data_IF_304783863591
#
_entry.id   IF_304783863591
#
_cell.length_a   1.000
_cell.length_b   1.000
_cell.length_c   1.000
_cell.angle_alpha   90.00
_cell.angle_beta   90.00
_cell.angle_gamma   90.00
#
_symmetry.space_group_name_H-M   'P 1'
#
loop_
_entity.id
_entity.type
_entity.pdbx_description
1 polymer ?
#
# COMPACT_ATOMS: atom_id res chain seq x y z
N UNK A 1 69.66 51.06 12.82
CA UNK A 1 68.43 50.92 12.11
C UNK A 1 67.17 49.65 12.47
N UNK A 2 66.43 50.01 12.96
CA UNK A 2 65.30 49.46 13.23
C UNK A 2 64.82 47.40 13.50
N UNK A 3 64.50 47.61 14.12
CA UNK A 3 63.95 46.26 14.78
C UNK A 3 62.06 46.12 14.23
N UNK A 4 62.36 45.02 13.77
CA UNK A 4 60.79 43.69 14.28
C UNK A 4 59.61 44.18 13.89
N UNK A 5 59.01 44.44 13.27
CA UNK A 5 57.35 44.50 12.76
C UNK A 5 56.42 43.08 12.56
N UNK A 6 55.78 42.60 13.75
CA UNK A 6 54.32 41.94 13.38
C UNK A 6 53.18 42.46 14.11
N UNK A 7 51.88 41.89 13.99
CA UNK A 7 51.45 41.36 13.01
C UNK A 7 49.48 42.08 12.30
N UNK A 8 49.05 41.71 11.80
CA UNK A 8 48.11 42.15 11.31
C UNK A 8 47.18 41.32 9.92
N UNK A 9 46.64 40.32 10.73
CA UNK A 9 45.85 39.25 9.81
C UNK A 9 44.64 39.73 9.93
N UNK A 10 43.92 40.75 8.27
CA UNK A 10 42.92 41.12 8.20
C UNK A 10 41.92 39.86 8.14
N UNK A 11 40.68 39.83 8.97
CA UNK A 11 39.76 39.42 8.87
C UNK A 11 38.58 39.37 7.66
N UNK A 12 38.99 38.97 6.44
CA UNK A 12 38.39 38.52 5.23
C UNK A 12 38.37 37.05 4.77
N UNK A 13 38.31 36.42 5.72
CA UNK A 13 37.87 35.01 5.72
C UNK A 13 36.29 34.25 5.92
N UNK A 14 35.68 35.29 6.50
CA UNK A 14 34.83 35.16 7.00
C UNK A 14 33.56 34.37 6.09
N UNK A 15 33.33 35.01 4.96
CA UNK A 15 32.54 35.67 3.83
C UNK A 15 32.40 33.97 2.62
N UNK A 16 33.56 33.57 2.40
CA UNK A 16 33.72 32.20 1.62
C UNK A 16 33.76 31.28 2.38
N UNK A 17 33.65 30.99 3.76
CA UNK A 17 33.50 29.66 4.48
C UNK A 17 31.86 29.45 4.53
N UNK A 18 31.54 30.34 4.71
CA UNK A 18 29.21 30.16 4.64
C UNK A 18 28.99 29.54 3.45
N UNK A 19 29.58 29.81 2.26
CA UNK A 19 29.16 29.56 1.13
C UNK A 19 29.62 27.48 0.77
N UNK A 20 30.01 27.12 1.70
CA UNK A 20 30.82 25.90 1.48
C UNK A 20 29.79 24.39 2.56
N UNK A 21 29.17 24.88 3.07
CA UNK A 21 28.37 24.17 4.49
C UNK A 21 26.80 24.02 4.01
N UNK A 22 26.40 24.35 3.02
CA UNK A 22 24.97 24.58 2.55
C UNK A 22 25.04 23.84 1.02
N UNK A 23 25.47 22.21 1.09
CA UNK A 23 25.38 21.62 0.21
C UNK A 23 25.16 20.36 0.38
N UNK A 24 25.70 19.39 1.73
CA UNK A 24 25.53 18.38 2.37
C UNK A 24 24.26 17.73 3.06
N UNK A 25 22.96 18.87 2.64
CA UNK A 25 21.71 17.73 3.40
C UNK A 25 21.31 16.79 2.25
N UNK A 26 22.35 16.03 2.01
CA UNK A 26 21.91 14.84 1.15
C UNK A 26 20.47 13.89 2.08
N UNK A 27 19.16 14.38 1.84
CA UNK A 27 18.39 13.93 2.19
C UNK A 27 18.37 12.28 2.19
N UNK A 28 18.32 11.55 3.24
CA UNK A 28 18.05 10.10 3.44
C UNK A 28 16.39 10.08 2.33
N UNK A 29 16.99 9.29 1.00
CA UNK A 29 16.29 8.86 0.14
C UNK A 29 15.42 7.64 1.21
N UNK A 30 14.68 8.08 1.78
CA UNK A 30 13.76 6.47 2.62
C UNK A 30 13.53 6.18 1.44
N UNK A 31 13.81 5.06 0.73
CA UNK A 31 12.88 3.84 -0.27
C UNK A 31 11.91 3.17 0.96
N UNK A 32 11.07 3.37 0.48
CA UNK A 32 9.99 2.81 0.88
C UNK A 32 10.17 1.38 0.74
N UNK A 33 10.19 0.32 1.29
CA UNK A 33 10.27 -0.89 1.39
C UNK A 33 8.85 -1.39 0.59
N UNK A 34 9.13 -1.92 -0.64
CA UNK A 34 7.87 -2.10 -1.32
C UNK A 34 7.40 -3.30 -0.89
N UNK A 35 6.42 -3.27 -0.21
CA UNK A 35 5.94 -4.51 0.52
C UNK A 35 5.50 -5.46 -0.63
N UNK A 36 6.02 -7.13 -0.11
CA UNK A 36 5.45 -7.91 -1.68
C UNK A 36 4.11 -7.67 -1.02
N UNK A 37 3.36 -7.77 -3.12
CA UNK A 37 1.76 -7.77 -2.88
C UNK A 37 1.75 -8.64 -2.09
N UNK A 38 0.33 -8.56 -1.53
CA UNK A 38 -0.57 -9.68 -0.97
C UNK A 38 -0.94 -10.34 -2.17
N UNK A 39 -1.36 -11.52 -2.25
CA UNK A 39 -2.12 -12.15 -3.40
C UNK A 39 -0.87 -12.92 -4.48
N UNK A 40 -1.77 -13.21 -5.72
CA UNK A 40 -1.25 -14.16 -6.39
C UNK A 40 -1.01 -13.63 -7.87
N UNK A 41 -0.09 -13.97 -8.76
CA UNK A 41 0.13 -13.68 -9.83
C UNK A 41 -0.83 -14.00 -10.99
N UNK A 42 -2.12 -13.51 -12.03
CA UNK A 42 -3.00 -13.86 -13.09
C UNK A 42 -2.66 -13.59 -14.00
N UNK A 43 -2.93 -13.96 -14.86
CA UNK A 43 -3.21 -14.30 -16.46
C UNK A 43 -3.74 -12.77 -17.17
N UNK A 44 -4.25 -12.17 -16.15
CA UNK A 44 -5.42 -10.83 -16.83
C UNK A 44 -6.25 -10.38 -16.00
N UNK A 45 -6.53 -9.36 -15.99
CA UNK A 45 -7.83 -8.80 -15.58
C UNK A 45 -8.90 -9.55 -15.10
N UNK A 46 -9.81 -9.33 -14.14
CA UNK A 46 -11.30 -10.03 -14.24
C UNK A 46 -12.26 -9.31 -15.42
N UNK A 47 -13.13 -10.47 -15.74
CA UNK A 47 -14.43 -9.78 -16.62
C UNK A 47 -15.09 -8.56 -16.16
N UNK A 48 -16.15 -7.95 -17.08
CA UNK A 48 -16.46 -7.18 -16.34
C UNK A 48 -17.66 -7.42 -14.79
N UNK A 49 -18.18 -6.59 -14.31
CA UNK A 49 -18.47 -6.79 -13.08
C UNK A 49 -19.76 -7.21 -13.45
N UNK A 50 -21.01 -8.30 -12.66
CA UNK A 50 -22.03 -8.62 -13.21
C UNK A 50 -22.77 -7.64 -12.33
N UNK A 51 -23.97 -7.00 -12.73
CA UNK A 51 -25.31 -5.68 -11.84
C UNK A 51 -25.82 -7.42 -11.51
N UNK A 52 -25.92 -7.17 -10.23
CA UNK A 52 -27.01 -7.77 -9.55
C UNK A 52 -28.29 -6.87 -8.76
N UNK A 53 -29.10 -7.17 -8.73
CA UNK A 53 -30.20 -6.66 -7.76
C UNK A 53 -30.03 -7.21 -6.22
N UNK A 54 -30.13 -6.42 -5.28
CA UNK A 54 -29.82 -6.23 -3.57
C UNK A 54 -31.59 -7.12 -3.41
N UNK A 55 -31.54 -8.39 -3.20
CA UNK A 55 -32.99 -8.66 -2.61
C UNK A 55 -33.11 -7.79 -1.04
N UNK A 56 -34.23 -7.88 -0.27
CA UNK A 56 -34.47 -7.66 0.86
C UNK A 56 -33.13 -8.75 2.10
N UNK A 57 -33.16 -7.61 3.14
CA UNK A 57 -32.10 -8.54 4.40
C UNK A 57 -33.11 -9.34 5.07
N UNK A 58 -32.78 -10.77 5.09
CA UNK A 58 -33.28 -11.49 5.82
C UNK A 58 -33.38 -11.57 7.47
N UNK A 59 -32.50 -10.57 8.05
CA UNK A 59 -32.12 -9.81 9.09
C UNK A 59 -31.61 -8.72 9.08
N UNK A 60 -31.37 -7.82 10.34
CA UNK A 60 -30.99 -6.33 10.44
C UNK A 60 -29.38 -6.88 10.67
N UNK A 61 -28.98 -7.98 11.05
CA UNK A 61 -27.63 -8.26 11.06
C UNK A 61 -26.55 -8.96 10.04
N UNK A 62 -27.66 -9.29 9.00
CA UNK A 62 -26.99 -9.85 7.93
C UNK A 62 -26.42 -8.54 7.45
N UNK A 63 -25.73 -8.72 6.82
CA UNK A 63 -24.64 -8.27 5.70
C UNK A 63 -24.67 -8.35 3.67
N UNK A 64 -24.90 -7.40 3.35
CA UNK A 64 -25.15 -7.73 1.72
C UNK A 64 -23.38 -7.77 1.46
N UNK A 65 -22.90 -9.00 1.07
CA UNK A 65 -21.52 -9.21 0.11
C UNK A 65 -22.20 -8.99 -1.05
N UNK A 66 -21.27 -8.37 -1.65
CA UNK A 66 -21.66 -7.90 -3.34
C UNK A 66 -21.06 -8.90 -3.91
N UNK A 67 -22.02 -9.42 -5.08
CA UNK A 67 -21.22 -10.23 -5.75
C UNK A 67 -19.61 -10.03 -6.45
N UNK A 68 -18.78 -10.56 -6.42
CA UNK A 68 -17.47 -10.82 -6.89
C UNK A 68 -16.67 -11.53 -7.84
N UNK A 69 -15.55 -11.63 -8.47
CA UNK A 69 -14.79 -12.36 -8.63
C UNK A 69 -14.05 -13.14 -8.46
N UNK A 70 -13.63 -14.65 -8.10
CA UNK A 70 -13.17 -15.67 -7.60
C UNK A 70 -12.11 -15.92 -8.34
N UNK A 71 -10.60 -15.96 -8.18
CA UNK A 71 -9.69 -16.60 -8.92
C UNK A 71 -9.44 -18.27 -8.53
N UNK A 72 -9.63 -19.10 -8.84
CA UNK A 72 -9.88 -20.65 -8.76
C UNK A 72 -8.44 -21.26 -8.70
N UNK A 73 -7.35 -20.22 -9.34
CA UNK A 73 -6.29 -20.87 -9.50
C UNK A 73 -6.19 -21.10 -11.11
N UNK A 74 -7.28 -20.93 -11.87
CA UNK A 74 -6.84 -21.01 -13.64
C UNK A 74 -7.88 -20.46 -13.92
N UNK A 75 -8.74 -19.78 -13.39
CA UNK A 75 -9.91 -18.53 -13.91
C UNK A 75 -10.67 -17.89 -12.73
N UNK A 76 -11.13 -17.31 -13.53
CA UNK A 76 -11.70 -16.70 -12.78
C UNK A 76 -13.24 -17.02 -12.72
N UNK A 77 -14.26 -16.95 -11.08
CA UNK A 77 -15.25 -17.85 -11.14
C UNK A 77 -16.37 -16.83 -10.32
N UNK A 78 -17.34 -16.19 -11.11
CA UNK A 78 -18.40 -15.55 -10.47
C UNK A 78 -18.81 -16.13 -9.66
N UNK A 79 -18.77 -15.21 -8.05
CA UNK A 79 -19.34 -15.84 -7.06
C UNK A 79 -20.87 -14.44 -7.15
N UNK A 80 -22.02 -14.97 -6.96
CA UNK A 80 -23.18 -14.58 -6.62
C UNK A 80 -23.45 -13.53 -5.15
N UNK A 81 -23.94 -12.08 -5.41
CA UNK A 81 -23.88 -11.65 -4.35
C UNK A 81 -24.97 -12.65 -3.74
N UNK A 82 -24.66 -12.44 -2.07
CA UNK A 82 -25.68 -13.28 -1.21
C UNK A 82 -25.52 -12.34 0.43
N UNK A 83 -26.43 -12.81 1.03
CA UNK A 83 -26.67 -12.12 2.35
C UNK A 83 -25.58 -13.04 3.86
N UNK A 84 -24.74 -12.39 4.65
CA UNK A 84 -23.68 -13.70 4.60
C UNK A 84 -23.67 -13.06 6.35
N UNK A 85 -23.64 -13.53 7.70
CA UNK A 85 -23.82 -13.64 8.78
C UNK A 85 -21.88 -13.01 8.97
N UNK A 86 -21.82 -11.28 9.56
CA UNK A 86 -20.21 -11.35 9.54
C UNK A 86 -19.85 -12.23 11.05
N UNK A 87 -18.58 -12.66 10.59
CA UNK A 87 -17.79 -13.16 12.09
C UNK A 87 -18.02 -11.89 13.01
N UNK A 88 -17.77 -11.96 14.02
CA UNK A 88 -17.57 -11.26 15.31
C UNK A 88 -16.83 -10.05 15.22
N UNK A 89 -16.97 -8.74 14.68
CA UNK A 89 -15.71 -7.71 14.81
C UNK A 89 -14.83 -7.40 13.41
N UNK A 90 -15.79 -8.63 12.22
CA UNK A 90 -14.84 -8.80 11.09
C UNK A 90 -15.84 -7.43 10.51
N UNK A 91 -15.23 -7.24 9.45
CA UNK A 91 -15.54 -6.10 7.92
C UNK A 91 -15.62 -7.64 6.56
N UNK A 92 -16.13 -7.38 5.65
CA UNK A 92 -16.26 -7.94 4.54
C UNK A 92 -15.10 -6.81 3.22
N UNK A 93 -13.84 -7.47 3.01
CA UNK A 93 -12.98 -6.86 1.84
C UNK A 93 -13.12 -7.73 0.94
N UNK A 94 -13.60 -6.90 0.06
CA UNK A 94 -13.87 -7.56 -1.37
C UNK A 94 -12.61 -8.02 -2.27
N UNK A 95 -12.25 -8.73 -3.14
CA UNK A 95 -10.87 -9.40 -3.87
C UNK A 95 -10.90 -7.74 -4.39
N UNK A 96 -9.62 -7.97 -4.48
CA UNK A 96 -9.23 -6.76 -5.93
C UNK A 96 -7.80 -7.36 -6.76
N UNK A 97 -7.96 -6.95 -7.79
CA UNK A 97 -6.74 -6.83 -9.02
C UNK A 97 -5.97 -5.24 -8.92
N UNK A 98 -5.19 -5.52 -8.69
CA UNK A 98 -3.75 -4.37 -9.00
C UNK A 98 -2.57 -4.62 -10.16
N UNK A 99 -2.57 -3.89 -10.68
CA UNK A 99 -1.25 -3.80 -11.49
C UNK A 99 -0.40 -3.63 -10.78
N UNK A 100 0.79 -4.30 -10.74
CA UNK A 100 2.45 -4.48 -10.36
C UNK A 100 3.15 -4.59 -11.44
N UNK A 101 4.53 -3.77 -12.06
CA UNK A 101 5.19 -4.41 -13.24
C UNK A 101 4.79 -4.95 -14.14
N UNK A 102 3.57 -4.13 -14.90
CA UNK A 102 2.69 -5.67 -15.93
C UNK A 102 1.81 -6.16 -15.49
N UNK A 103 2.34 -6.63 -14.19
CA UNK A 103 1.80 -8.20 -13.77
C UNK A 103 0.25 -8.07 -13.06
N UNK A 104 -0.68 -8.82 -13.38
CA UNK A 104 -1.53 -8.60 -12.39
C UNK A 104 -1.56 -9.30 -11.22
N UNK A 105 -1.96 -8.79 -10.36
CA UNK A 105 -1.88 -9.57 -8.85
C UNK A 105 -2.99 -9.88 -8.30
N UNK A 106 -4.01 -10.87 -8.57
CA UNK A 106 -5.03 -10.96 -7.63
C UNK A 106 -5.30 -10.84 -5.52
N UNK A 107 -5.67 -10.68 -5.15
CA UNK A 107 -5.99 -10.23 -3.77
C UNK A 107 -7.31 -11.41 -3.43
N UNK A 108 -7.23 -12.25 -2.92
CA UNK A 108 -8.36 -13.30 -2.41
C UNK A 108 -9.31 -11.65 -1.64
N UNK A 109 -10.54 -12.04 -1.86
CA UNK A 109 -11.95 -11.63 -0.62
C UNK A 109 -11.58 -12.39 0.63
N UNK A 110 -12.05 -11.50 1.91
CA UNK A 110 -12.70 -12.46 2.51
C UNK A 110 -13.05 -11.26 4.10
N UNK A 111 -13.27 -11.71 5.17
CA UNK A 111 -13.45 -11.58 6.30
C UNK A 111 -12.54 -10.78 6.95
N UNK A 112 -12.51 -9.53 7.54
CA UNK A 112 -10.51 -9.21 8.01
C UNK A 112 -11.80 -8.85 9.43
N UNK A 113 -10.66 -9.26 10.27
CA UNK A 113 -10.60 -8.69 11.66
C UNK A 113 -10.14 -7.39 11.87
N UNK A 114 -9.72 -6.54 12.29
CA UNK A 114 -8.92 -5.39 13.03
C UNK A 114 -7.83 -5.84 13.96
N UNK A 115 -8.11 -6.96 14.80
CA UNK A 115 -6.99 -7.32 15.45
C UNK A 115 -6.60 -8.87 15.13
N UNK A 116 -7.20 -9.22 14.01
CA UNK A 116 -6.47 -10.69 13.24
C UNK A 116 -4.99 -10.79 12.98
N UNK A 117 -4.31 -11.97 13.23
CA UNK A 117 -2.89 -12.40 13.34
C UNK A 117 -2.78 -11.59 11.83
N UNK A 118 -1.74 -10.88 11.53
CA UNK A 118 -0.50 -10.21 10.49
C UNK A 118 -0.24 -11.55 9.23
N UNK A 119 -0.40 -12.47 9.86
CA UNK A 119 0.20 -13.82 8.88
C UNK A 119 -0.96 -15.26 9.26
N UNK A 120 -2.20 -14.95 8.88
CA UNK A 120 -2.72 -15.79 9.01
C UNK A 120 -2.40 -16.84 7.30
N UNK A 121 -1.74 -17.58 6.83
CA UNK A 121 -1.97 -18.52 6.05
C UNK A 121 -2.08 -19.95 6.42
N UNK A 122 -3.60 -19.66 6.12
CA UNK A 122 -3.58 -21.32 6.83
C UNK A 122 -4.05 -22.45 5.46
#
# INVERSE_FOLDING_TARGET
>A
MLLSAKPGVSMRAGLIVISMIVGLATGCVVNEAESPPRGVVVSGPPPAVVHEERPAAPNPQAIWVAGYWHWTGMQYAWIPGHWEAPPSGAVWAAPKVTTHDGRYIYESGGWRTPNGPRNAIR
#
